data_IF_989027097685
#
_entry.id   IF_989027097685
#
_cell.length_a   1.000
_cell.length_b   1.000
_cell.length_c   1.000
_cell.angle_alpha   90.00
_cell.angle_beta   90.00
_cell.angle_gamma   90.00
#
_symmetry.space_group_name_H-M   'P 1'
#
loop_
_entity.id
_entity.type
_entity.pdbx_description
1 polymer ?
#
# COMPACT_ATOMS: atom_id res chain seq x y z
N UNK A 1 4.30 -11.78 14.48
CA UNK A 1 5.30 -10.63 14.55
C UNK A 1 4.84 -9.66 14.06
N UNK A 2 4.51 -8.44 14.11
CA UNK A 2 4.39 -7.00 14.08
C UNK A 2 4.63 -6.50 12.93
N UNK A 3 4.75 -6.41 11.69
CA UNK A 3 5.49 -5.58 10.64
C UNK A 3 5.39 -3.71 11.17
N UNK A 4 6.24 -3.21 10.34
CA UNK A 4 6.42 -1.52 11.15
C UNK A 4 5.95 -1.34 9.44
N UNK A 5 5.05 -0.58 10.25
CA UNK A 5 4.39 0.74 8.25
C UNK A 5 5.90 1.96 8.14
N UNK A 6 6.03 2.02 7.07
CA UNK A 6 6.88 3.39 6.47
C UNK A 6 6.43 3.47 5.72
N UNK A 7 6.65 4.71 5.01
CA UNK A 7 6.23 5.17 3.69
C UNK A 7 7.25 5.63 2.64
N UNK A 8 7.44 5.25 1.88
CA UNK A 8 8.37 6.03 0.74
C UNK A 8 8.10 7.75 0.84
N UNK A 9 9.08 8.33 0.35
CA UNK A 9 9.11 9.60 0.47
C UNK A 9 7.79 9.99 -0.77
N UNK A 10 7.95 9.84 -2.03
CA UNK A 10 6.94 10.06 -2.78
C UNK A 10 5.36 9.65 -2.46
N UNK A 11 4.99 8.52 -2.20
CA UNK A 11 4.12 7.78 -1.48
C UNK A 11 3.78 9.10 -0.56
N UNK A 12 4.36 9.53 0.78
CA UNK A 12 3.91 10.06 1.60
C UNK A 12 3.62 11.99 1.69
N UNK A 13 4.34 12.09 0.50
CA UNK A 13 3.78 13.23 -0.49
C UNK A 13 2.25 12.97 -1.56
N UNK A 14 2.00 11.99 -2.02
CA UNK A 14 0.65 11.50 -1.92
C UNK A 14 -0.66 11.31 -1.40
N UNK A 15 0.19 10.76 -0.57
CA UNK A 15 -0.97 10.37 1.02
C UNK A 15 -1.31 11.26 1.31
N UNK A 16 -0.23 12.18 1.91
CA UNK A 16 -0.95 13.74 2.62
C UNK A 16 -2.21 14.55 1.60
N UNK A 17 -1.96 13.96 0.70
CA UNK A 17 -2.86 15.28 -0.45
C UNK A 17 -4.37 14.18 -0.26
N UNK A 18 -4.36 13.28 -0.02
CA UNK A 18 -5.44 12.51 -0.05
C UNK A 18 -6.79 13.36 0.72
N UNK A 19 -7.90 12.65 0.64
CA UNK A 19 -9.00 13.44 1.18
C UNK A 19 -8.96 12.45 2.58
N UNK A 20 -9.12 12.82 3.94
CA UNK A 20 -9.29 12.38 5.31
C UNK A 20 -9.68 11.19 5.69
N UNK A 21 -10.86 10.80 4.67
CA UNK A 21 -11.81 10.12 4.75
C UNK A 21 -10.97 8.59 4.09
N UNK A 22 -10.69 9.06 2.73
CA UNK A 22 -9.81 7.91 2.23
C UNK A 22 -8.60 7.52 2.90
N UNK A 23 -7.91 8.34 3.37
CA UNK A 23 -6.52 8.12 4.18
C UNK A 23 -6.50 7.24 5.32
N UNK A 24 -7.71 8.03 6.15
CA UNK A 24 -7.65 6.94 7.32
C UNK A 24 -8.47 5.80 7.00
N UNK A 25 -9.38 5.24 5.75
CA UNK A 25 -9.23 3.91 5.48
C UNK A 25 -8.34 3.15 5.21
N UNK A 26 -7.43 3.55 4.26
CA UNK A 26 -6.35 3.45 4.30
C UNK A 26 -5.58 2.96 5.59
N UNK A 27 -5.22 3.58 6.23
CA UNK A 27 -4.28 3.39 7.30
C UNK A 27 -4.71 2.63 8.29
N UNK A 28 -6.18 2.04 8.57
CA UNK A 28 -7.03 1.47 8.96
C UNK A 28 -6.73 -0.44 8.21
N UNK A 29 -7.19 -0.21 6.74
CA UNK A 29 -6.37 -1.24 6.08
C UNK A 29 -4.73 -2.19 6.48
N UNK A 30 -3.88 -1.04 6.37
CA UNK A 30 -2.46 -1.21 6.27
C UNK A 30 -2.28 -1.77 7.68
N UNK A 31 -2.75 -0.85 8.93
CA UNK A 31 -2.69 -1.68 10.08
C UNK A 31 -3.31 -3.17 10.20
N UNK A 32 -4.56 -3.50 9.61
CA UNK A 32 -4.64 -4.53 9.66
C UNK A 32 -4.05 -5.70 9.17
N UNK A 33 -3.32 -5.17 8.29
CA UNK A 33 -2.11 -6.55 7.27
C UNK A 33 -0.97 -6.18 8.32
N UNK A 34 -0.57 -5.50 9.10
CA UNK A 34 0.79 -5.55 9.70
C UNK A 34 1.39 -6.96 10.57
N UNK A 35 0.15 -7.83 10.56
CA UNK A 35 0.19 -8.82 11.01
C UNK A 35 0.63 -9.85 10.13
N UNK A 36 0.41 -9.86 8.99
CA UNK A 36 0.51 -10.82 7.62
C UNK A 36 0.15 -9.99 6.12
N UNK A 37 1.36 -9.41 5.62
CA UNK A 37 1.24 -8.43 5.08
C UNK A 37 1.43 -9.56 3.79
N UNK A 38 1.75 -10.33 3.63
CA UNK A 38 1.79 -11.35 2.57
C UNK A 38 0.82 -11.90 2.23
N UNK A 39 -0.13 -11.10 1.55
CA UNK A 39 -1.60 -11.63 1.20
C UNK A 39 -1.72 -12.47 -0.08
N UNK A 40 -1.65 -13.71 -0.80
CA UNK A 40 -1.58 -14.15 -1.73
C UNK A 40 -2.58 -13.47 -2.95
N UNK A 41 -3.60 -13.01 -2.58
CA UNK A 41 -4.74 -12.77 -3.57
C UNK A 41 -4.30 -10.96 -3.77
N UNK A 42 -3.37 -10.21 -2.88
CA UNK A 42 -3.39 -9.14 -3.00
C UNK A 42 -1.33 -8.87 -3.93
N UNK A 43 -0.79 -9.70 -4.31
CA UNK A 43 0.46 -9.75 -4.83
C UNK A 43 0.58 -9.75 -5.79
N UNK A 44 1.39 -8.52 -6.58
CA UNK A 44 1.75 -8.30 -8.16
C UNK A 44 2.89 -9.64 -8.44
N UNK A 45 2.15 -9.14 -9.73
CA UNK A 45 2.99 -10.58 -10.74
C UNK A 45 4.45 -9.85 -10.84
N UNK A 46 4.56 -8.91 -11.08
CA UNK A 46 5.98 -8.09 -11.52
C UNK A 46 7.22 -8.60 -10.38
N UNK A 47 6.67 -8.74 -9.17
CA UNK A 47 7.73 -8.96 -8.21
C UNK A 47 7.23 -9.69 -6.87
N UNK A 48 8.26 -10.45 -6.05
CA UNK A 48 7.79 -11.49 -5.40
C UNK A 48 7.74 -10.97 -4.05
N UNK A 49 8.03 -9.41 -4.03
CA UNK A 49 7.68 -8.88 -2.52
C UNK A 49 6.61 -7.22 -2.73
N UNK A 50 6.06 -7.59 -3.83
CA UNK A 50 4.90 -6.13 -3.75
C UNK A 50 3.68 -6.80 -4.06
N UNK A 51 2.85 -5.93 -3.13
CA UNK A 51 1.39 -6.45 -2.83
C UNK A 51 0.49 -4.54 -3.61
N UNK A 52 -0.35 -5.10 -3.44
CA UNK A 52 -1.64 -3.93 -3.62
C UNK A 52 -2.82 -3.96 -2.54
N UNK A 53 -3.29 -2.88 -1.72
CA UNK A 53 -4.40 -2.64 -1.55
C UNK A 53 -5.40 -1.97 -2.27
N UNK A 54 -6.93 -2.50 -2.44
CA UNK A 54 -7.44 -1.68 -2.96
C UNK A 54 -8.75 -0.81 -2.33
N UNK A 55 -8.78 0.23 -2.73
CA UNK A 55 -10.10 1.35 -2.15
C UNK A 55 -10.83 1.40 -3.15
N UNK A 56 -12.21 0.21 -3.22
CA UNK A 56 -12.82 -0.21 -4.36
C UNK A 56 -13.79 1.17 -4.98
N UNK A 57 -14.60 2.24 -3.57
CA UNK A 57 -15.78 2.41 -3.27
C UNK A 57 -14.88 4.08 -4.05
N UNK A 58 -13.92 4.48 -3.84
CA UNK A 58 -12.56 5.54 -4.17
C UNK A 58 -12.24 5.28 -5.45
N UNK A 59 -12.15 4.25 -5.63
CA UNK A 59 -10.96 4.01 -7.38
C UNK A 59 -9.80 4.03 -7.11
N UNK A 60 -8.83 3.73 -6.02
CA UNK A 60 -7.92 4.19 -5.29
C UNK A 60 -7.40 2.73 -5.28
N UNK A 61 -5.84 2.62 -5.34
CA UNK A 61 -4.78 1.72 -5.11
C UNK A 61 -3.23 2.09 -4.70
N UNK A 62 -3.17 0.91 -3.77
CA UNK A 62 -1.67 1.58 -2.96
C UNK A 62 -0.92 0.25 -3.20
N UNK A 63 0.17 0.09 -3.45
CA UNK A 63 0.84 -0.43 -3.68
C UNK A 63 1.92 -0.54 -2.18
N UNK A 64 2.73 -1.69 -1.67
CA UNK A 64 3.33 -1.43 -0.66
C UNK A 64 4.05 -2.60 -0.89
N UNK A 65 5.99 -2.70 -0.41
CA UNK A 65 6.91 -3.53 -0.35
C UNK A 65 6.80 -4.35 0.74
N UNK A 66 6.55 -5.77 1.11
CA UNK A 66 7.09 -6.10 2.16
C UNK A 66 8.50 -6.69 2.59
N UNK A 67 9.56 -6.12 3.70
CA UNK A 67 10.69 -6.49 3.75
C UNK A 67 10.99 -7.05 4.89
N UNK A 68 11.50 -8.41 4.44
CA UNK A 68 11.29 -9.25 5.28
C UNK A 68 12.61 -8.98 6.66
N UNK A 69 13.41 -8.54 6.00
CA UNK A 69 14.72 -8.40 7.06
C UNK A 69 14.41 -7.79 8.17
N UNK A 70 13.73 -6.51 7.76
CA UNK A 70 13.81 -5.44 8.19
C UNK A 70 11.93 -5.20 9.10
N UNK A 71 11.71 -6.62 8.96
CA UNK A 71 9.97 -6.45 9.51
C UNK A 71 9.33 -5.18 9.15
N UNK A 72 9.39 -5.04 7.90
CA UNK A 72 8.55 -3.37 7.34
C UNK A 72 7.67 -3.63 6.14
N UNK A 73 6.56 -2.87 6.52
CA UNK A 73 5.49 -2.65 5.06
C UNK A 73 6.14 -1.37 4.56
N UNK A 74 6.76 -1.07 3.34
CA UNK A 74 6.74 0.20 2.78
C UNK A 74 5.64 0.59 1.67
N UNK A 75 4.95 1.82 1.99
CA UNK A 75 4.56 1.39 1.13
C UNK A 75 5.03 2.24 0.24
N UNK A 76 4.68 2.52 -1.29
CA UNK A 76 5.69 2.67 -2.52
C UNK A 76 4.60 3.46 -2.85
N UNK A 77 3.36 3.58 -3.12
CA UNK A 77 3.05 4.67 -4.10
C UNK A 77 1.15 4.46 -3.86
N UNK A 78 0.30 5.36 -3.94
CA UNK A 78 -1.05 5.46 -3.92
C UNK A 78 -1.63 6.25 -4.96
N UNK A 79 -2.35 6.08 -5.81
CA UNK A 79 -3.13 6.66 -6.43
C UNK A 79 -4.50 6.72 -7.21
N UNK A 80 -4.86 6.99 -8.08
CA UNK A 80 -5.78 6.13 -8.98
C UNK A 80 -5.96 5.13 -9.30
N UNK A 81 -6.41 4.50 -9.89
CA UNK A 81 -6.48 3.18 -9.97
C UNK A 81 -5.92 3.23 -11.19
N UNK A 82 -5.98 3.85 -12.44
CA UNK A 82 -5.85 3.68 -14.02
C UNK A 82 -4.35 4.48 -14.17
N UNK A 83 -4.38 5.50 -13.02
CA UNK A 83 -2.89 6.43 -12.95
C UNK A 83 -1.91 5.29 -12.91
N UNK A 84 -1.83 4.80 -11.64
CA UNK A 84 -0.74 3.71 -11.05
C UNK A 84 -0.72 2.78 -12.22
N UNK A 85 -1.62 2.29 -13.13
CA UNK A 85 -1.22 0.75 -14.38
C UNK A 85 -1.07 1.52 -15.42
N UNK A 86 -0.93 2.67 -15.75
CA UNK A 86 -0.09 3.65 -16.87
C UNK A 86 1.29 3.98 -16.35
N UNK A 87 1.63 3.67 -14.79
CA UNK A 87 2.94 3.72 -14.93
C UNK A 87 3.59 2.50 -14.23
N UNK A 88 3.07 1.52 -14.61
CA UNK A 88 3.08 0.29 -14.30
C UNK A 88 3.60 -0.50 -15.86
#
# INVERSE_FOLDING_TARGET
MTYELEFAKAALKKFDKLNPQIAEQYIRKLEAILENPKIPKNKLRVSTDLYKLKLRSAGYRLVYQVIDDRVVVLVLDVDRRDTIYKNM
#
